data_IF_322903294038
#
_entry.id   IF_322903294038
#
_cell.length_a   1.000
_cell.length_b   1.000
_cell.length_c   1.000
_cell.angle_alpha   90.00
_cell.angle_beta   90.00
_cell.angle_gamma   90.00
#
_symmetry.space_group_name_H-M   'P 1'
#
loop_
_entity.id
_entity.type
_entity.pdbx_description
1 polymer ?
#
# COMPACT_ATOMS: atom_id res chain seq x y z
N UNK A 1 12.62 13.05 -0.64
CA UNK A 1 12.19 12.17 -1.92
C UNK A 1 10.47 11.71 -1.62
N UNK A 2 9.80 11.43 -0.44
CA UNK A 2 8.25 11.18 -0.35
C UNK A 2 7.90 12.38 -0.59
N UNK A 3 8.44 13.65 -0.70
CA UNK A 3 7.46 15.15 -0.83
C UNK A 3 7.25 15.10 -2.44
N UNK A 4 7.75 15.14 -3.08
CA UNK A 4 7.56 15.32 -4.45
C UNK A 4 6.16 14.02 -4.59
N UNK A 5 6.07 13.17 -4.62
CA UNK A 5 4.93 12.12 -4.70
C UNK A 5 3.75 12.42 -4.18
N UNK A 6 4.03 13.20 -3.39
CA UNK A 6 2.68 13.79 -2.31
C UNK A 6 1.92 15.04 -2.76
N UNK A 7 3.38 15.92 -3.39
CA UNK A 7 2.96 16.84 -4.09
C UNK A 7 2.18 16.69 -5.41
N UNK A 8 2.84 15.95 -6.58
CA UNK A 8 1.98 15.71 -7.36
C UNK A 8 0.63 14.62 -7.19
N UNK A 9 0.17 14.47 -6.12
CA UNK A 9 -0.81 13.64 -5.70
C UNK A 9 -2.00 14.49 -4.90
N UNK A 10 -1.67 16.07 -4.75
CA UNK A 10 -2.50 16.62 -4.08
C UNK A 10 -3.53 17.26 -5.14
N UNK A 11 -3.20 17.02 -6.16
CA UNK A 11 -4.65 17.62 -7.35
C UNK A 11 -4.78 16.49 -8.06
N UNK A 12 -4.56 14.79 -7.16
CA UNK A 12 -5.50 14.11 -7.65
C UNK A 12 -6.45 13.40 -7.07
N UNK A 13 -8.01 13.98 -7.59
CA UNK A 13 -9.01 13.34 -6.74
C UNK A 13 -8.78 11.89 -6.39
N UNK A 14 -9.44 11.35 -5.07
CA UNK A 14 -9.99 10.07 -4.90
C UNK A 14 -8.39 9.07 -5.10
N UNK A 15 -7.26 9.29 -4.83
CA UNK A 15 -6.25 8.54 -4.55
C UNK A 15 -6.07 7.97 -3.38
N UNK A 16 -6.54 8.43 -1.87
CA UNK A 16 -6.56 7.90 -0.95
C UNK A 16 -7.67 7.12 -0.78
N UNK A 17 -8.77 6.81 -1.21
CA UNK A 17 -9.86 5.92 -1.07
C UNK A 17 -9.14 4.29 -2.09
N UNK A 18 -8.66 4.77 -2.69
CA UNK A 18 -8.39 3.95 -3.73
C UNK A 18 -7.09 2.82 -3.10
N UNK A 19 -6.00 3.52 -2.65
CA UNK A 19 -5.02 2.90 -1.70
C UNK A 19 -5.94 2.24 -0.13
N UNK A 20 -6.72 2.96 0.29
CA UNK A 20 -7.25 2.13 1.85
C UNK A 20 -8.07 0.78 0.96
N UNK A 21 -9.13 1.02 -0.30
CA UNK A 21 -9.57 -0.05 -0.38
C UNK A 21 -8.86 -1.28 -0.46
N UNK A 22 -7.24 -1.23 -1.22
CA UNK A 22 -6.33 -1.86 -1.48
C UNK A 22 -5.75 -2.65 -0.33
N UNK A 23 -5.74 -2.16 0.63
CA UNK A 23 -5.05 -1.93 1.89
C UNK A 23 -6.10 -2.93 3.09
N UNK A 24 -6.93 -2.46 2.21
CA UNK A 24 -7.97 -3.34 3.47
C UNK A 24 -8.41 -4.68 2.77
N UNK A 25 -8.31 -5.04 1.26
CA UNK A 25 -8.27 -6.13 0.89
C UNK A 25 -7.13 -6.75 1.28
N UNK A 26 -5.50 -6.43 1.10
CA UNK A 26 -4.48 -6.78 1.72
C UNK A 26 -4.52 -7.48 2.86
N UNK A 27 -5.41 -6.41 4.38
CA UNK A 27 -5.35 -7.36 5.39
C UNK A 27 -6.33 -8.72 5.74
N UNK A 28 -7.48 -8.12 4.69
CA UNK A 28 -8.68 -9.21 4.37
C UNK A 28 -8.16 -10.74 4.26
N UNK A 29 -7.39 -10.56 2.92
CA UNK A 29 -6.75 -11.79 2.46
C UNK A 29 -5.60 -12.48 3.58
N UNK A 30 -4.65 -11.51 3.47
CA UNK A 30 -3.92 -12.22 5.05
C UNK A 30 -4.71 -12.78 6.22
N UNK A 31 -5.59 -12.31 6.73
CA UNK A 31 -6.60 -12.14 7.88
C UNK A 31 -6.65 -14.15 7.51
N UNK A 32 -7.37 -14.66 6.18
CA UNK A 32 -7.76 -15.50 5.88
C UNK A 32 -7.06 -16.32 5.38
N UNK A 33 -5.66 -16.23 5.01
CA UNK A 33 -4.28 -17.10 4.48
C UNK A 33 -2.95 -16.21 5.12
N UNK A 34 -2.80 -16.67 5.99
CA UNK A 34 -1.46 -15.74 6.39
C UNK A 34 -0.40 -15.43 5.54
N UNK A 35 -0.07 -16.72 4.47
CA UNK A 35 0.77 -17.05 3.24
C UNK A 35 0.50 -16.19 2.63
N UNK A 36 -0.69 -15.32 2.00
CA UNK A 36 -0.90 -14.79 1.28
C UNK A 36 0.10 -13.43 0.74
N UNK A 37 0.60 -13.28 -0.18
CA UNK A 37 1.99 -12.49 -0.53
C UNK A 37 1.61 -11.20 -0.92
N UNK A 38 -0.11 -10.42 -0.75
CA UNK A 38 -0.87 -9.67 -0.29
C UNK A 38 -0.70 -9.02 -1.89
N UNK A 39 -0.81 -9.45 -3.05
CA UNK A 39 -1.27 -9.06 -4.08
C UNK A 39 -2.62 -9.03 -4.39
N UNK A 40 -3.89 -8.02 -4.89
CA UNK A 40 -4.30 -7.47 -4.92
C UNK A 40 -4.96 -7.69 -6.28
N UNK A 41 -6.34 -8.63 -7.00
CA UNK A 41 -6.53 -8.46 -7.99
C UNK A 41 -7.45 -6.98 -8.13
N UNK A 42 -7.18 -6.29 -9.48
CA UNK A 42 -7.43 -5.12 -10.04
C UNK A 42 -8.71 -4.76 -9.18
N UNK A 43 -9.03 -3.89 -8.61
CA UNK A 43 -10.32 -2.91 -7.97
C UNK A 43 -10.50 -2.44 -9.06
N UNK A 44 -11.64 -2.93 -9.98
CA UNK A 44 -13.19 -2.30 -10.83
C UNK A 44 -14.14 -1.11 -10.63
N UNK A 45 -14.06 -1.21 -8.77
CA UNK A 45 -15.19 -0.20 -8.66
C UNK A 45 -15.20 0.49 -7.73
N UNK A 46 -14.80 1.62 -7.39
CA UNK A 46 -14.79 2.34 -6.61
C UNK A 46 -15.78 3.31 -6.05
N UNK A 47 -16.35 3.39 -4.68
CA UNK A 47 -17.53 4.62 -4.70
C UNK A 47 -17.15 6.14 -5.26
N UNK A 48 -18.26 6.70 -6.15
CA UNK A 48 -18.41 7.75 -6.69
C UNK A 48 -16.86 8.03 -7.65
N UNK A 49 -16.32 6.99 -8.22
CA UNK A 49 -15.31 6.48 -9.36
C UNK A 49 -15.66 6.37 -10.61
N UNK A 50 -16.20 6.79 -11.62
CA UNK A 50 -16.04 5.99 -12.65
C UNK A 50 -14.93 4.74 -13.12
N UNK A 51 -15.02 4.14 -14.38
CA UNK A 51 -13.97 2.96 -14.69
C UNK A 51 -12.52 3.56 -15.17
N UNK A 52 -13.08 4.59 -15.99
CA UNK A 52 -11.99 5.08 -17.28
C UNK A 52 -11.24 5.82 -15.84
N UNK A 53 -11.91 7.06 -15.03
CA UNK A 53 -10.99 7.54 -14.05
C UNK A 53 -10.23 6.62 -13.00
N UNK A 54 -10.87 5.61 -12.93
CA UNK A 54 -10.28 4.50 -11.98
C UNK A 54 -9.10 3.85 -12.78
N UNK A 55 -9.18 4.09 -13.60
CA UNK A 55 -8.02 2.97 -14.65
C UNK A 55 -7.00 4.38 -14.99
N UNK A 56 -7.10 5.75 -15.34
CA UNK A 56 -6.10 6.48 -14.94
C UNK A 56 -5.64 6.52 -13.74
N UNK A 57 -6.18 6.61 -12.49
CA UNK A 57 -6.14 6.52 -11.00
C UNK A 57 -4.76 6.16 -11.22
N UNK A 58 -4.96 4.26 -11.18
CA UNK A 58 -3.91 2.90 -11.16
C UNK A 58 -3.11 3.43 -12.08
N UNK A 59 -2.85 4.01 -12.99
CA UNK A 59 -1.86 4.20 -13.83
C UNK A 59 -0.71 5.42 -13.17
N UNK A 60 -1.42 6.21 -12.38
CA UNK A 60 -1.07 7.88 -12.28
C UNK A 60 -0.10 7.00 -10.74
N UNK A 61 -0.89 6.20 -9.48
CA UNK A 61 -0.38 5.85 -8.29
C UNK A 61 0.90 4.84 -8.95
N UNK A 62 0.67 4.22 -9.74
CA UNK A 62 2.08 3.21 -10.35
C UNK A 62 3.22 4.17 -10.97
N UNK A 63 3.17 5.40 -11.77
CA UNK A 63 4.03 6.11 -11.84
C UNK A 63 4.54 6.70 -11.01
N UNK A 64 3.98 7.32 -9.97
CA UNK A 64 4.45 7.96 -8.40
C UNK A 64 4.95 6.99 -7.36
N UNK A 65 4.98 5.44 -7.81
CA UNK A 65 5.37 4.67 -6.91
C UNK A 65 4.72 4.32 -5.61
N UNK A 66 3.29 4.72 -5.78
CA UNK A 66 2.13 4.54 -4.12
C UNK A 66 1.76 3.07 -5.04
N UNK A 67 1.90 2.48 -5.72
CA UNK A 67 0.87 1.03 -6.47
C UNK A 67 1.99 0.47 -7.17
N UNK A 68 2.48 -0.76 -6.82
CA UNK A 68 3.16 -1.59 -7.49
C UNK A 68 1.90 -3.00 -8.39
N UNK A 69 2.55 -3.27 -9.48
CA UNK A 69 1.80 -4.38 -10.11
C UNK A 69 2.42 -4.68 -10.89
N UNK A 70 1.68 -6.40 -11.29
CA UNK A 70 2.18 -7.65 -11.38
C UNK A 70 1.17 -7.79 -12.32
N UNK A 71 1.39 -8.67 -13.75
CA UNK A 71 0.79 -9.48 -14.49
C UNK A 71 0.60 -10.72 -14.15
N UNK A 72 -0.52 -11.29 -13.87
CA UNK A 72 -1.01 -12.30 -13.82
C UNK A 72 -0.99 -13.42 -14.98
N UNK A 73 -0.88 -14.97 -14.75
CA UNK A 73 -0.91 -15.70 -16.22
C UNK A 73 -2.96 -15.10 -17.03
N UNK A 74 -3.04 -15.83 -18.16
CA UNK A 74 -3.78 -15.45 -18.99
C UNK A 74 -5.44 -15.46 -18.61
N UNK A 75 -5.64 -16.15 -17.05
CA UNK A 75 -6.61 -15.81 -16.70
C UNK A 75 -7.03 -15.19 -15.29
N UNK A 76 -5.74 -14.71 -14.64
CA UNK A 76 -5.14 -13.75 -13.56
C UNK A 76 -5.74 -12.40 -14.13
N UNK A 77 -5.35 -11.81 -14.99
CA UNK A 77 -5.28 -10.57 -14.97
C UNK A 77 -4.24 -9.25 -14.35
N UNK A 78 -4.74 -8.32 -13.98
CA UNK A 78 -3.56 -7.30 -13.52
C UNK A 78 -3.86 -7.92 -11.87
N UNK A 79 -3.00 -7.59 -11.10
CA UNK A 79 -2.79 -7.66 -9.72
C UNK A 79 -2.02 -6.53 -9.29
N UNK A 80 -2.49 -6.14 -7.95
CA UNK A 80 -1.44 -4.65 -7.28
C UNK A 80 -1.03 -4.67 -5.82
N UNK A 81 -0.08 -4.14 -5.44
CA UNK A 81 0.42 -4.45 -4.03
C UNK A 81 0.61 -2.47 -3.78
N UNK A 82 0.27 -2.67 -2.89
CA UNK A 82 0.61 -1.18 -1.92
C UNK A 82 2.22 -1.14 -1.79
N UNK A 83 3.07 -0.29 -2.68
CA UNK A 83 4.61 -0.36 -1.61
C UNK A 83 4.58 0.02 -0.49
N UNK A 84 5.69 -0.03 0.30
CA UNK A 84 6.03 0.86 1.29
C UNK A 84 6.01 1.98 1.21
N UNK A 85 5.60 3.16 0.16
CA UNK A 85 5.69 4.65 -0.07
C UNK A 85 4.30 4.51 0.19
N UNK A 86 3.24 4.17 -0.70
CA UNK A 86 1.95 4.08 -1.05
C UNK A 86 0.97 3.86 0.89
N UNK A 87 1.93 2.69 1.30
CA UNK A 87 1.16 2.15 2.98
C UNK A 87 2.26 3.77 3.96
N UNK A 88 3.16 4.27 3.57
CA UNK A 88 3.35 5.69 4.10
C UNK A 88 2.46 6.74 4.11
N UNK A 89 1.97 6.97 3.02
CA UNK A 89 1.09 8.14 2.04
C UNK A 89 0.09 8.03 2.69
N UNK A 90 -0.98 6.89 3.07
CA UNK A 90 -1.73 6.60 3.70
C UNK A 90 -2.09 7.22 4.97
N UNK A 91 -0.58 6.77 5.90
CA UNK A 91 -0.16 6.79 7.39
C UNK A 91 -0.33 8.43 7.51
N UNK A 92 0.45 9.27 6.74
CA UNK A 92 0.59 10.49 6.73
C UNK A 92 -1.08 12.02 6.12
N UNK A 93 -1.80 10.63 5.51
CA UNK A 93 -3.46 11.29 5.26
C UNK A 93 -4.16 11.04 6.43
N UNK A 94 -4.33 10.19 6.77
CA UNK A 94 -4.94 9.51 8.11
C UNK A 94 -4.72 10.63 9.07
N UNK A 95 -5.70 11.58 9.98
CA UNK A 95 -5.41 12.07 10.94
C UNK A 95 -5.35 10.80 12.01
N UNK A 96 -4.37 10.91 12.42
CA UNK A 96 -3.86 10.11 13.56
C UNK A 96 -4.73 9.87 15.04
N UNK A 97 -5.49 8.52 14.51
CA UNK A 97 -6.03 8.53 16.09
C UNK A 97 -5.33 8.02 17.18
N UNK A 98 -4.64 8.82 18.34
CA UNK A 98 -3.98 8.44 19.22
C UNK A 98 -4.01 7.87 19.94
N UNK A 99 -3.82 6.53 19.50
CA UNK A 99 -3.63 5.39 20.12
C UNK A 99 -3.33 4.02 19.32
N UNK A 100 -1.81 4.28 19.46
CA UNK A 100 -1.01 3.11 19.44
C UNK A 100 0.24 3.08 19.12
N UNK A 101 1.37 3.61 20.69
CA UNK A 101 2.40 3.21 20.92
C UNK A 101 2.37 1.24 20.83
N UNK A 102 3.25 0.98 19.65
CA UNK A 102 3.67 -0.26 19.85
C UNK A 102 4.88 0.09 19.06
N UNK A 103 5.96 -0.04 20.04
CA UNK A 103 7.42 0.14 19.50
C UNK A 103 7.63 -1.18 19.67
N UNK A 104 8.23 -2.73 19.31
CA UNK A 104 9.02 -3.31 19.79
C UNK A 104 10.47 -3.31 19.17
N UNK A 105 11.57 -2.77 19.73
CA UNK A 105 12.49 -2.64 19.12
C UNK A 105 13.39 -3.84 19.73
N UNK A 106 13.44 -5.23 18.82
CA UNK A 106 14.36 -5.96 19.10
C UNK A 106 15.62 -5.53 18.52
N UNK A 107 16.41 -4.85 19.12
CA UNK A 107 17.60 -4.86 18.71
C UNK A 107 18.44 -6.11 19.25
N UNK A 108 18.64 -6.95 18.31
CA UNK A 108 19.35 -7.73 18.35
C UNK A 108 21.07 -7.76 18.36
N UNK A 109 21.69 -7.27 18.53
CA UNK A 109 23.05 -6.68 19.16
C UNK A 109 23.72 -8.29 19.42
N UNK A 110 24.13 -9.00 18.70
CA UNK A 110 25.37 -10.07 18.07
C UNK A 110 26.87 -9.05 18.58
N UNK A 111 27.29 -9.36 19.65
CA UNK A 111 29.05 -9.24 20.00
C UNK A 111 29.64 -9.88 21.11
N UNK A 112 30.02 -11.38 20.40
CA UNK A 112 31.28 -12.17 21.12
C UNK A 112 32.04 -11.01 22.03
N UNK A 113 32.74 -11.69 23.50
CA UNK A 113 33.99 -11.77 23.70
C UNK A 113 34.14 -12.49 25.37
N UNK A 114 34.74 -13.46 25.44
CA UNK A 114 36.06 -13.91 26.34
C UNK A 114 36.27 -13.77 27.76
N UNK A 115 36.22 -15.21 28.30
CA UNK A 115 37.31 -15.20 29.56
C UNK A 115 36.61 -14.25 30.93
N UNK A 116 36.87 -15.37 31.76
CA UNK A 116 37.30 -15.69 33.00
C UNK A 116 36.98 -16.56 33.73
#
# INVERSE_FOLDING_TARGET
MIDIALEELADVPHWQPLLSAYRERQLAERAANPEHEGWIPRIRSLAATDGEQLSQLHGRLIAVGLLKFELGGVTSGMSYQLSSLGIRALSMSEPVPADVATEPQSESDEESAAAA
#
